data_IF_082921064694
#
_entry.id   IF_082921064694
#
_cell.length_a   1.000
_cell.length_b   1.000
_cell.length_c   1.000
_cell.angle_alpha   90.00
_cell.angle_beta   90.00
_cell.angle_gamma   90.00
#
_symmetry.space_group_name_H-M   'P 1'
#
loop_
_entity.id
_entity.type
_entity.pdbx_description
1 polymer ?
#
# COMPACT_ATOMS: atom_id res chain seq x y z
N UNK A 1 7.83 16.06 -25.20
CA UNK A 1 8.79 15.21 -24.18
C UNK A 1 10.06 15.39 -24.58
N UNK A 2 10.71 16.14 -23.44
CA UNK A 2 12.15 16.04 -23.60
C UNK A 2 13.00 15.04 -22.86
N UNK A 3 14.05 14.27 -23.58
CA UNK A 3 14.40 13.01 -23.52
C UNK A 3 14.96 13.03 -21.79
N UNK A 4 15.08 14.06 -21.25
CA UNK A 4 15.11 14.06 -19.54
C UNK A 4 13.89 13.77 -19.19
N UNK A 5 12.51 13.91 -19.37
CA UNK A 5 11.17 13.35 -18.57
C UNK A 5 11.33 12.43 -18.84
N UNK A 6 11.60 11.66 -19.90
CA UNK A 6 11.68 9.77 -20.55
C UNK A 6 11.74 9.49 -18.87
N UNK A 7 13.57 9.65 -18.93
CA UNK A 7 14.57 8.94 -18.30
C UNK A 7 14.08 8.94 -16.38
N UNK A 8 13.43 10.52 -16.18
CA UNK A 8 13.17 10.89 -14.95
C UNK A 8 11.80 9.51 -14.18
N UNK A 9 10.94 9.35 -15.51
CA UNK A 9 9.49 9.04 -15.40
C UNK A 9 9.55 7.35 -15.41
N UNK A 10 11.00 6.92 -16.04
CA UNK A 10 11.42 5.74 -16.08
C UNK A 10 11.93 5.37 -14.54
N UNK A 11 12.52 6.17 -13.93
CA UNK A 11 13.33 5.99 -12.73
C UNK A 11 12.30 5.97 -11.53
N UNK A 12 11.21 7.15 -12.05
CA UNK A 12 10.13 6.98 -10.94
C UNK A 12 9.42 5.75 -11.22
N UNK A 13 9.42 5.19 -12.55
CA UNK A 13 8.64 3.69 -12.35
C UNK A 13 8.94 2.68 -11.73
N UNK A 14 10.47 2.39 -11.86
CA UNK A 14 11.43 1.62 -11.31
C UNK A 14 11.17 1.47 -9.86
N UNK A 15 11.68 2.92 -9.22
CA UNK A 15 11.11 2.84 -7.80
C UNK A 15 10.23 2.64 -7.30
N UNK A 16 9.42 3.28 -8.04
CA UNK A 16 7.53 2.67 -7.35
C UNK A 16 7.59 1.07 -7.63
N UNK A 17 7.60 0.51 -8.67
CA UNK A 17 8.10 -1.08 -9.13
C UNK A 17 8.70 -2.09 -7.70
N UNK A 18 9.51 -1.30 -7.41
CA UNK A 18 10.62 -2.15 -6.30
C UNK A 18 9.95 -1.80 -5.06
N UNK A 19 8.95 -0.55 -4.62
CA UNK A 19 9.26 0.18 -2.97
C UNK A 19 7.70 -0.52 -3.42
N UNK A 20 7.08 -0.54 -4.16
CA UNK A 20 5.58 -0.69 -3.31
C UNK A 20 5.07 -2.55 -2.54
N UNK A 21 6.01 -3.28 -3.08
CA UNK A 21 5.44 -4.63 -2.57
C UNK A 21 6.33 -5.01 -0.74
N UNK A 22 7.33 -4.04 -0.69
CA UNK A 22 8.12 -3.86 0.07
C UNK A 22 7.88 -3.24 1.69
N UNK A 23 8.02 -3.28 2.48
CA UNK A 23 7.63 -2.30 3.60
C UNK A 23 8.33 -1.26 3.68
N UNK A 24 8.73 -0.21 2.82
CA UNK A 24 9.34 0.79 2.52
C UNK A 24 9.05 2.28 2.49
N UNK A 25 7.28 2.28 2.42
CA UNK A 25 6.53 3.44 1.86
C UNK A 25 7.28 4.01 0.51
N UNK A 26 6.42 3.23 -0.54
CA UNK A 26 6.43 4.00 -2.27
C UNK A 26 6.66 4.98 -2.05
N UNK A 27 5.05 5.91 -1.53
CA UNK A 27 4.35 7.26 -1.66
C UNK A 27 5.88 8.33 -1.52
N UNK A 28 6.22 7.56 -0.04
CA UNK A 28 7.90 8.66 0.46
C UNK A 28 8.81 8.62 -0.49
N UNK A 29 9.09 7.30 -1.03
CA UNK A 29 10.17 7.08 -2.13
C UNK A 29 10.06 8.27 -2.78
N UNK A 30 8.93 8.28 -3.19
CA UNK A 30 8.56 8.85 -5.11
C UNK A 30 8.63 10.28 -4.71
N UNK A 31 7.82 10.76 -3.72
CA UNK A 31 7.71 12.44 -3.58
C UNK A 31 9.00 12.44 -3.37
N UNK A 32 9.97 12.52 -2.18
CA UNK A 32 11.17 12.97 -2.42
C UNK A 32 12.02 12.71 -3.30
N UNK A 33 11.86 11.14 -4.43
CA UNK A 33 12.45 11.46 -5.29
C UNK A 33 12.61 12.57 -6.56
N UNK A 34 10.92 12.56 -6.96
CA UNK A 34 10.23 14.01 -7.44
C UNK A 34 10.79 14.94 -7.26
N UNK A 35 10.83 15.23 -5.84
CA UNK A 35 11.45 16.96 -5.71
C UNK A 35 12.95 16.75 -5.53
N UNK A 36 14.11 15.94 -5.47
CA UNK A 36 15.35 15.91 -5.86
C UNK A 36 15.35 15.90 -7.82
N UNK A 37 14.69 15.36 -8.12
CA UNK A 37 14.68 15.71 -9.60
C UNK A 37 14.10 17.02 -9.93
N UNK A 38 13.44 17.61 -9.18
CA UNK A 38 12.67 18.86 -9.53
C UNK A 38 11.77 18.10 -10.75
N UNK A 39 10.83 17.15 -10.59
CA UNK A 39 9.53 16.58 -11.15
C UNK A 39 8.94 17.08 -10.85
N UNK A 40 7.79 17.99 -11.46
CA UNK A 40 6.19 18.58 -11.30
C UNK A 40 5.47 17.68 -12.16
N UNK A 41 4.25 17.08 -11.23
CA UNK A 41 3.68 16.38 -11.33
C UNK A 41 1.91 17.13 -11.80
N UNK A 42 1.51 18.05 -12.70
CA UNK A 42 0.16 18.03 -12.43
C UNK A 42 -1.04 17.22 -11.43
N UNK A 43 -1.38 17.86 -10.21
CA UNK A 43 -1.81 17.15 -9.48
C UNK A 43 -1.43 15.89 -8.81
N UNK A 44 0.16 15.57 -8.49
CA UNK A 44 0.31 14.89 -8.57
C UNK A 44 -0.28 13.04 -9.44
N UNK A 45 -0.69 13.27 -10.44
CA UNK A 45 -1.29 12.33 -11.15
C UNK A 45 -0.48 11.13 -11.90
N UNK A 46 0.95 11.50 -12.26
CA UNK A 46 2.08 10.63 -12.43
C UNK A 46 2.38 9.55 -11.50
N UNK A 47 2.21 10.65 -10.09
CA UNK A 47 2.22 9.52 -9.44
C UNK A 47 1.31 7.94 -8.58
N UNK A 48 -0.11 8.61 -9.23
CA UNK A 48 -0.55 7.82 -9.27
C UNK A 48 -1.18 6.98 -10.03
N UNK A 49 -0.82 7.35 -11.30
CA UNK A 49 -0.78 6.28 -12.98
C UNK A 49 0.14 5.43 -12.62
N UNK A 50 1.98 5.79 -12.13
CA UNK A 50 2.27 4.44 -12.37
C UNK A 50 2.04 3.18 -11.05
N UNK A 51 1.21 4.09 -9.67
CA UNK A 51 0.82 2.92 -8.63
C UNK A 51 0.18 2.08 -9.57
N UNK A 52 -0.64 2.38 -10.28
CA UNK A 52 -1.79 1.50 -11.07
C UNK A 52 -0.79 0.30 -11.66
N UNK A 53 0.37 0.44 -12.21
CA UNK A 53 1.48 -0.28 -12.76
C UNK A 53 1.63 -1.54 -12.02
N UNK A 54 2.05 -1.18 -10.72
CA UNK A 54 2.16 -1.98 -9.52
C UNK A 54 0.68 -2.85 -9.20
N UNK A 55 -0.23 -2.13 -9.25
CA UNK A 55 -1.01 -2.73 -8.80
C UNK A 55 -1.96 -4.34 -10.19
N UNK A 56 -1.42 -3.63 -11.44
CA UNK A 56 -1.79 -4.74 -12.61
C UNK A 56 -0.82 -5.89 -12.52
N UNK A 57 0.73 -5.38 -11.71
CA UNK A 57 1.42 -6.58 -11.67
C UNK A 57 1.01 -7.48 -10.37
N UNK A 58 0.68 -7.39 -9.44
CA UNK A 58 -0.52 -8.09 -8.50
C UNK A 58 -1.56 -8.69 -9.34
N UNK A 59 -2.19 -8.38 -9.94
CA UNK A 59 -3.54 -8.79 -10.60
C UNK A 59 -2.53 -9.54 -11.59
N UNK A 60 -1.71 -9.70 -11.99
CA UNK A 60 -1.52 -10.59 -13.56
C UNK A 60 -0.84 -11.60 -12.79
N UNK A 61 -0.29 -11.80 -11.31
CA UNK A 61 0.64 -12.46 -10.93
C UNK A 61 -0.53 -13.21 -9.94
N UNK A 62 -1.32 -12.66 -9.28
CA UNK A 62 -2.59 -13.06 -8.60
C UNK A 62 -3.99 -13.91 -9.47
N UNK A 63 -3.48 -13.78 -11.00
CA UNK A 63 -5.20 -13.39 -11.78
C UNK A 63 -5.66 -14.45 -11.39
N UNK A 64 -4.65 -16.27 -11.77
CA UNK A 64 -5.44 -17.39 -11.25
C UNK A 64 -5.84 -18.08 -10.12
N UNK A 65 -5.41 -16.89 -9.09
CA UNK A 65 -5.99 -17.21 -7.67
C UNK A 65 -7.24 -16.51 -7.57
N UNK A 66 -7.28 -15.25 -8.14
CA UNK A 66 -8.20 -14.31 -7.89
C UNK A 66 -9.26 -14.68 -8.58
N UNK A 67 -9.37 -15.12 -10.04
CA UNK A 67 -10.40 -15.91 -10.89
C UNK A 67 -10.74 -17.03 -9.79
N UNK A 68 -10.59 -18.01 -9.34
CA UNK A 68 -10.91 -19.19 -8.79
C UNK A 68 -11.63 -18.53 -7.37
N UNK A 69 -10.91 -17.51 -6.34
CA UNK A 69 -12.10 -17.44 -5.76
C UNK A 69 -12.99 -16.04 -6.06
N UNK A 70 -13.09 -15.67 -7.34
CA UNK A 70 -14.27 -15.01 -8.08
C UNK A 70 -15.39 -16.20 -8.26
N UNK A 71 -15.13 -17.00 -9.08
CA UNK A 71 -15.91 -18.26 -9.57
C UNK A 71 -16.27 -19.79 -7.87
N UNK A 72 -15.49 -19.49 -7.44
CA UNK A 72 -16.04 -20.43 -5.97
C UNK A 72 -16.52 -19.45 -4.86
N UNK A 73 -16.63 -17.83 -5.17
CA UNK A 73 -18.08 -17.37 -4.03
C UNK A 73 -19.04 -17.90 -3.69
N UNK A 74 -19.91 -17.88 -4.75
CA UNK A 74 -20.88 -18.49 -4.48
C UNK A 74 -21.26 -19.30 -3.61
N UNK A 75 -20.45 -21.01 -3.94
CA UNK A 75 -20.45 -21.94 -3.60
C UNK A 75 -19.77 -22.63 -2.25
N UNK A 76 -18.17 -21.87 -2.22
CA UNK A 76 -17.65 -22.10 -1.02
C UNK A 76 -17.62 -21.30 0.10
N UNK A 77 -17.48 -21.91 1.55
CA UNK A 77 -17.69 -20.88 2.60
C UNK A 77 -16.76 -20.35 2.92
N UNK A 78 -15.46 -21.35 2.58
CA UNK A 78 -14.21 -20.59 3.27
C UNK A 78 -14.05 -19.44 2.40
N UNK A 79 -14.24 -19.81 0.89
CA UNK A 79 -13.60 -18.41 -0.18
C UNK A 79 -14.67 -17.09 0.79
N UNK A 80 -15.61 -17.47 0.83
CA UNK A 80 -16.90 -16.13 1.04
C UNK A 80 -16.30 -16.12 2.59
N UNK A 81 -15.73 -16.52 3.06
CA UNK A 81 -15.40 -16.25 4.82
C UNK A 81 -13.96 -15.71 4.73
N UNK A 82 -13.23 -15.62 4.16
CA UNK A 82 -12.09 -15.11 3.48
C UNK A 82 -11.93 -13.45 2.47
N UNK A 83 -13.25 -13.52 1.36
CA UNK A 83 -13.14 -12.56 0.70
C UNK A 83 -14.19 -11.50 1.39
N UNK A 84 -14.82 -11.86 2.39
CA UNK A 84 -15.68 -11.03 4.12
C UNK A 84 -14.66 -10.79 4.50
N UNK A 85 -13.40 -11.05 5.31
CA UNK A 85 -12.31 -10.82 5.68
C UNK A 85 -11.46 -9.57 5.11
N UNK A 86 -11.54 -9.99 3.87
CA UNK A 86 -10.87 -8.33 3.05
C UNK A 86 -11.35 -7.37 2.97
N UNK A 87 -13.21 -7.67 2.89
CA UNK A 87 -13.71 -6.38 2.84
C UNK A 87 -13.42 -5.63 4.70
N UNK A 88 -13.76 -6.36 5.59
CA UNK A 88 -13.63 -6.16 6.87
C UNK A 88 -12.19 -5.69 7.12
N UNK A 89 -11.16 -6.01 6.98
CA UNK A 89 -9.44 -5.20 6.88
C UNK A 89 -10.03 -4.09 6.11
N UNK A 90 -10.29 -4.31 4.84
CA UNK A 90 -10.18 -2.52 3.49
C UNK A 90 -11.14 -1.79 4.33
N UNK A 91 -12.58 -1.75 5.47
CA UNK A 91 -13.23 -1.01 5.59
C UNK A 91 -12.67 0.62 6.51
N UNK A 92 -12.01 -0.15 7.49
CA UNK A 92 -11.79 1.14 8.03
C UNK A 92 -10.59 2.12 7.58
N UNK A 93 -9.62 1.40 6.72
CA UNK A 93 -8.66 2.75 6.41
C UNK A 93 -9.41 3.09 4.85
N UNK A 94 -10.70 2.44 4.44
CA UNK A 94 -11.33 3.02 3.61
C UNK A 94 -12.13 4.34 3.86
N UNK A 95 -12.63 3.90 5.04
CA UNK A 95 -13.40 4.77 5.76
C UNK A 95 -12.81 6.45 5.99
N UNK A 96 -11.79 5.98 6.89
CA UNK A 96 -11.08 7.18 7.57
C UNK A 96 -10.50 8.02 6.78
N UNK A 97 -9.97 7.15 5.21
CA UNK A 97 -8.91 7.89 3.84
C UNK A 97 -10.13 8.38 3.12
N UNK A 98 -11.16 8.26 2.76
CA UNK A 98 -12.17 9.00 2.49
C UNK A 98 -12.24 10.36 3.50
N UNK A 99 -12.69 10.36 4.89
CA UNK A 99 -12.58 11.41 5.43
C UNK A 99 -12.14 12.25 5.92
N UNK A 100 -10.74 11.64 5.64
CA UNK A 100 -9.60 12.75 6.07
C UNK A 100 -8.44 12.86 5.03
N UNK A 101 -8.97 12.97 3.92
CA UNK A 101 -8.29 12.22 2.39
C UNK A 101 -7.43 14.12 2.60
N UNK A 102 -8.54 15.02 2.75
CA UNK A 102 -8.22 16.56 2.37
C UNK A 102 -7.07 17.08 3.28
N UNK A 103 -7.21 16.74 5.06
CA UNK A 103 -6.16 16.76 5.92
C UNK A 103 -4.81 15.98 5.52
N UNK A 104 -4.68 14.81 5.27
CA UNK A 104 -3.91 14.10 4.68
C UNK A 104 -3.23 14.64 3.69
N UNK A 105 -3.75 14.72 2.68
CA UNK A 105 -3.09 15.86 1.15
C UNK A 105 -2.35 17.13 1.56
N UNK A 106 -2.90 17.96 2.78
CA UNK A 106 -2.69 19.33 3.05
C UNK A 106 -1.76 18.78 3.91
N UNK A 107 -0.85 18.49 4.75
CA UNK A 107 -0.35 18.35 6.07
C UNK A 107 1.05 17.36 5.80
N UNK A 108 0.29 16.44 5.41
CA UNK A 108 1.30 15.09 5.19
C UNK A 108 2.39 15.31 4.07
N UNK A 109 1.54 15.37 2.38
CA UNK A 109 2.48 15.48 1.31
C UNK A 109 3.23 16.58 1.41
N UNK A 110 2.62 17.94 1.44
CA UNK A 110 3.65 19.15 1.64
C UNK A 110 5.07 19.58 2.14
N UNK A 111 5.36 18.73 3.18
CA UNK A 111 6.73 18.44 4.61
C UNK A 111 7.03 17.41 3.75
N UNK A 112 8.60 17.47 3.18
CA UNK A 112 9.42 16.30 2.68
C UNK A 112 9.72 16.05 4.27
N UNK A 113 10.49 17.47 5.47
CA UNK A 113 11.00 16.52 6.34
C UNK A 113 9.97 15.27 7.62
N UNK A 114 8.71 15.81 7.46
CA UNK A 114 7.85 14.91 7.61
C UNK A 114 7.69 13.38 7.26
N UNK A 115 7.83 13.31 5.78
CA UNK A 115 8.12 11.98 4.93
C UNK A 115 9.25 11.55 5.43
N UNK A 116 10.29 12.07 5.79
CA UNK A 116 11.29 11.60 6.26
C UNK A 116 11.74 11.11 8.23
N UNK A 117 10.76 11.64 8.19
CA UNK A 117 10.57 11.50 9.97
C UNK A 117 9.44 10.05 9.97
N UNK A 118 8.48 10.30 8.66
CA UNK A 118 7.66 8.85 9.02
C UNK A 118 8.40 7.68 8.42
N UNK A 119 9.33 7.62 7.44
CA UNK A 119 10.11 6.97 7.02
C UNK A 119 11.31 5.99 8.17
N UNK A 120 11.32 7.24 9.14
CA UNK A 120 12.65 6.80 10.37
C UNK A 120 11.61 5.86 10.75
N UNK A 121 10.88 6.64 11.75
CA UNK A 121 9.16 6.15 12.62
C UNK A 121 9.26 4.72 12.10
N UNK A 122 8.63 4.63 11.09
CA UNK A 122 8.34 3.05 10.14
C UNK A 122 9.55 1.78 9.89
N UNK A 123 10.79 2.48 9.89
CA UNK A 123 11.67 1.35 9.73
C UNK A 123 12.22 1.01 11.54
N UNK A 124 12.02 2.29 12.32
CA UNK A 124 12.15 1.76 13.59
C UNK A 124 11.50 0.41 14.20
N UNK A 125 9.96 0.73 13.62
CA UNK A 125 8.62 -0.27 14.27
C UNK A 125 9.22 -1.29 13.59
N UNK A 126 9.76 -1.58 11.84
CA UNK A 126 9.68 -3.12 11.66
C UNK A 126 10.97 -3.49 12.47
N UNK A 127 12.03 -2.96 12.34
CA UNK A 127 13.05 -3.68 12.94
C UNK A 127 12.77 -3.99 14.49
N UNK A 128 12.29 -3.10 15.33
CA UNK A 128 11.31 -3.86 16.76
C UNK A 128 10.79 -5.09 16.40
N UNK A 129 9.57 -4.73 15.62
CA UNK A 129 8.83 -6.35 15.64
C UNK A 129 9.98 -7.48 15.13
N UNK A 130 10.58 -7.08 14.10
CA UNK A 130 11.60 -8.51 13.59
C UNK A 130 13.14 -9.00 14.43
N UNK A 131 12.72 -7.90 15.71
CA UNK A 131 13.34 -8.82 16.89
C UNK A 131 12.69 -9.41 17.92
N UNK A 132 11.45 -9.12 18.17
CA UNK A 132 10.54 -9.70 18.79
C UNK A 132 10.59 -11.72 18.77
N UNK A 133 10.67 -12.28 19.24
CA UNK A 133 10.54 -13.68 18.87
C UNK A 133 9.17 -14.09 18.88
N UNK A 134 8.49 -13.29 18.21
CA UNK A 134 7.22 -13.93 17.70
C UNK A 134 6.65 -15.76 17.41
N UNK A 135 5.69 -15.83 17.75
CA UNK A 135 5.53 -17.51 17.38
C UNK A 135 4.06 -17.38 16.40
N UNK A 136 4.03 -17.50 15.19
CA UNK A 136 3.03 -17.64 14.17
C UNK A 136 1.86 -18.29 14.93
N UNK A 137 0.78 -17.83 14.95
CA UNK A 137 -0.31 -17.99 15.64
C UNK A 137 -0.99 -18.70 14.61
N UNK A 138 -1.52 -17.90 13.55
CA UNK A 138 -2.22 -18.51 11.96
C UNK A 138 -1.09 -18.65 11.39
N UNK A 139 -0.89 -19.63 10.09
CA UNK A 139 -0.33 -19.81 8.94
C UNK A 139 -1.08 -19.70 8.34
N UNK A 140 -2.79 -19.90 7.70
CA UNK A 140 -3.44 -19.54 6.45
C UNK A 140 -4.34 -18.64 6.64
N UNK A 141 -4.06 -17.64 5.63
CA UNK A 141 -4.94 -16.21 5.46
C UNK A 141 -6.46 -16.42 5.73
N UNK A 142 -7.12 -17.19 5.01
CA UNK A 142 -8.45 -17.93 4.48
C UNK A 142 -9.01 -18.27 5.85
N UNK A 143 -8.33 -18.51 6.55
CA UNK A 143 -9.00 -19.58 8.09
C UNK A 143 -8.92 -18.27 9.18
N UNK A 144 -8.38 -17.07 8.54
CA UNK A 144 -8.25 -15.87 9.96
C UNK A 144 -9.81 -15.77 11.04
N UNK A 145 -9.30 -15.70 12.12
CA UNK A 145 -10.87 -15.13 13.03
C UNK A 145 -11.00 -13.90 12.43
N UNK A 146 -12.61 -13.47 12.27
CA UNK A 146 -13.10 -12.53 11.78
C UNK A 146 -12.34 -10.77 12.67
N UNK A 147 -12.03 -11.43 13.89
CA UNK A 147 -11.03 -10.38 14.69
C UNK A 147 -10.26 -9.78 14.22
N UNK A 148 -9.35 -10.87 13.73
CA UNK A 148 -8.24 -10.76 13.35
C UNK A 148 -7.57 -9.91 11.83
N UNK A 149 -8.82 -9.92 11.14
CA UNK A 149 -9.25 -9.22 9.98
C UNK A 149 -9.51 -7.59 10.13
N UNK A 150 -10.34 -7.59 11.14
CA UNK A 150 -10.70 -6.02 11.68
C UNK A 150 -9.26 -5.78 12.19
N UNK A 151 -8.36 -6.26 12.93
CA UNK A 151 -7.62 -5.83 13.47
C UNK A 151 -6.53 -5.56 12.55
N UNK A 152 -6.27 -6.34 11.66
CA UNK A 152 -5.53 -5.82 9.95
C UNK A 152 -5.44 -4.43 10.08
N UNK A 153 -7.45 -4.17 9.66
CA UNK A 153 -7.60 -3.15 8.97
C UNK A 153 -7.44 -1.87 10.17
N UNK A 154 -7.83 -1.91 11.28
CA UNK A 154 -7.39 -1.06 12.01
C UNK A 154 -5.89 -0.25 12.08
N UNK A 155 -5.09 -1.86 11.94
CA UNK A 155 -3.33 -1.21 12.09
C UNK A 155 -3.11 -0.74 10.35
N UNK A 156 -3.91 -0.53 9.49
CA UNK A 156 -3.91 -0.57 7.75
C UNK A 156 -4.54 1.31 7.92
N UNK A 157 -4.98 1.76 9.03
CA UNK A 157 -5.60 3.59 9.05
C UNK A 157 -4.14 3.87 9.56
N UNK A 158 -3.08 2.92 9.91
CA UNK A 158 -1.83 3.83 10.07
C UNK A 158 -1.08 3.62 8.57
N UNK A 159 -1.69 3.51 7.70
CA UNK A 159 -1.14 3.89 6.40
C UNK A 159 -1.48 4.70 5.35
N UNK A 160 -1.99 5.77 6.47
CA UNK A 160 -2.45 6.98 5.86
C UNK A 160 -2.22 8.38 6.01
N UNK A 161 -1.11 7.79 7.18
CA UNK A 161 -0.33 8.83 8.00
C UNK A 161 1.47 8.96 7.33
#
# INVERSE_FOLDING_TARGET
>A
MDSQTIVEALLLGLLEGLTEFIPVSSTGHILLAGHFLGFHSTGKAFEILIQLGAILAILSVYFKRLWQMLTELPYDRLTRHFALGILIAFLPAAIIGALAHDFIKTILFESPRLICIMLIIGGVVLLVVDRLALKPVYRDVERFPTRLYLQIGLFQCLSLI
#
